data_IF_752100941804
#
_entry.id   IF_752100941804
#
_cell.length_a   1.000
_cell.length_b   1.000
_cell.length_c   1.000
_cell.angle_alpha   90.00
_cell.angle_beta   90.00
_cell.angle_gamma   90.00
#
_symmetry.space_group_name_H-M   'P 1'
#
loop_
_entity.id
_entity.type
_entity.pdbx_description
1 polymer ?
#
# COMPACT_ATOMS: atom_id res chain seq x y z
N UNK A 1 -17.20 35.70 -3.07
CA UNK A 1 -16.58 35.02 -4.20
C UNK A 1 -14.78 35.16 -4.10
N UNK A 2 -15.41 33.08 -3.82
CA UNK A 2 -14.00 32.97 -3.05
C UNK A 2 -13.34 32.10 -4.14
N UNK A 3 -12.23 32.77 -3.94
CA UNK A 3 -11.18 31.86 -5.43
C UNK A 3 -10.38 31.06 -4.56
N UNK A 4 -11.24 29.78 -5.26
CA UNK A 4 -11.02 28.58 -5.06
C UNK A 4 -9.71 28.12 -6.30
N UNK A 5 -8.44 28.55 -5.49
CA UNK A 5 -7.27 27.47 -5.64
C UNK A 5 -7.07 27.07 -7.15
N UNK A 6 -6.03 28.08 -7.92
CA UNK A 6 -5.87 28.02 -9.43
C UNK A 6 -4.96 26.53 -8.96
N UNK A 7 -4.92 25.36 -8.47
CA UNK A 7 -3.83 24.20 -8.28
C UNK A 7 -3.74 22.94 -9.52
N UNK A 8 -4.37 23.61 -10.51
CA UNK A 8 -4.28 23.12 -11.61
C UNK A 8 -3.11 23.06 -12.72
N UNK A 9 -1.85 22.64 -12.66
CA UNK A 9 -1.42 21.40 -13.74
C UNK A 9 -0.21 21.63 -13.19
N UNK A 10 0.33 20.09 -12.92
CA UNK A 10 1.19 19.46 -13.13
C UNK A 10 1.72 18.23 -11.64
N UNK A 11 0.60 18.36 -10.86
CA UNK A 11 0.58 17.50 -9.20
C UNK A 11 -0.77 17.21 -9.27
N UNK A 12 -0.85 15.39 -9.38
CA UNK A 12 -2.60 15.11 -9.19
C UNK A 12 -2.91 15.58 -7.16
N UNK A 13 -3.58 16.97 -6.89
CA UNK A 13 -4.61 16.75 -5.93
C UNK A 13 -5.41 15.69 -5.52
N UNK A 14 -4.38 14.21 -5.10
CA UNK A 14 -4.94 13.11 -5.00
C UNK A 14 -6.15 13.53 -3.57
N UNK A 15 -6.85 14.66 -3.21
CA UNK A 15 -8.00 15.01 -2.03
C UNK A 15 -8.50 13.30 -1.74
N UNK A 16 -8.31 13.04 -0.33
CA UNK A 16 -9.01 12.01 0.53
C UNK A 16 -9.98 12.78 1.24
N UNK A 17 -10.95 13.40 0.47
CA UNK A 17 -11.94 13.67 0.83
C UNK A 17 -13.49 12.79 0.95
N UNK A 18 -14.43 12.78 1.18
CA UNK A 18 -15.52 11.60 1.18
C UNK A 18 -16.02 11.02 0.34
N UNK A 19 -16.31 12.98 -0.83
CA UNK A 19 -16.80 12.73 -2.22
C UNK A 19 -15.93 12.14 -2.94
N UNK A 20 -14.39 11.94 -3.02
CA UNK A 20 -13.71 11.56 -3.71
C UNK A 20 -13.72 9.97 -3.78
N UNK A 21 -14.14 8.96 -2.41
CA UNK A 21 -13.34 8.08 -1.96
C UNK A 21 -13.30 7.02 -3.19
N UNK A 22 -14.42 7.03 -3.90
CA UNK A 22 -14.57 6.00 -4.85
C UNK A 22 -13.40 6.06 -6.10
N UNK A 23 -13.24 7.72 -6.51
CA UNK A 23 -11.77 7.72 -7.33
C UNK A 23 -10.50 7.28 -6.69
N UNK A 24 -10.36 7.94 -5.50
CA UNK A 24 -9.34 7.19 -4.44
C UNK A 24 -9.22 5.64 -4.57
N UNK A 25 -10.48 4.93 -4.17
CA UNK A 25 -9.56 3.45 -4.04
C UNK A 25 -9.59 2.72 -5.37
N UNK A 26 -10.33 3.08 -6.31
CA UNK A 26 -9.80 2.80 -7.74
C UNK A 26 -8.12 3.27 -8.08
N UNK A 27 -8.00 4.40 -7.97
CA UNK A 27 -6.45 4.83 -8.57
C UNK A 27 -5.31 3.82 -7.44
N UNK A 28 -5.71 4.13 -6.03
CA UNK A 28 -4.88 2.66 -4.92
C UNK A 28 -5.42 1.27 -5.47
N UNK A 29 -6.07 1.16 -6.13
CA UNK A 29 -5.97 -0.10 -6.10
C UNK A 29 -4.88 -0.87 -7.62
N UNK A 30 -5.15 0.04 -8.59
CA UNK A 30 -4.28 -0.20 -9.63
C UNK A 30 -2.98 0.31 -9.53
N UNK A 31 -2.74 1.28 -8.44
CA UNK A 31 -0.91 1.65 -8.07
C UNK A 31 -0.75 0.06 -7.01
N UNK A 32 -1.41 -0.66 -6.60
CA UNK A 32 -0.80 -1.41 -5.91
C UNK A 32 -1.08 -2.93 -6.64
N UNK A 33 -2.03 -2.95 -7.41
CA UNK A 33 -1.34 -4.24 -8.44
C UNK A 33 -0.57 -3.72 -9.37
N UNK A 34 -0.23 -2.35 -9.49
CA UNK A 34 0.81 -2.48 -10.41
C UNK A 34 2.21 -2.72 -9.78
N UNK A 35 2.47 -2.74 -8.55
CA UNK A 35 3.46 -3.04 -8.02
C UNK A 35 4.28 -4.16 -8.03
N UNK A 36 3.39 -5.06 -7.60
CA UNK A 36 3.11 -6.82 -7.45
C UNK A 36 2.18 -7.69 -6.94
N UNK A 37 2.13 -8.72 -7.55
CA UNK A 37 0.55 -9.52 -7.54
C UNK A 37 0.96 -9.84 -5.61
N UNK A 38 2.17 -10.55 -5.36
CA UNK A 38 2.66 -10.15 -3.69
C UNK A 38 1.50 -9.48 -2.57
N UNK A 39 2.35 -7.66 -3.11
CA UNK A 39 1.84 -7.01 -2.73
C UNK A 39 0.12 -6.39 -2.46
N UNK A 40 -0.82 -6.76 -3.78
CA UNK A 40 -1.96 -7.00 -3.82
C UNK A 40 -2.70 -8.45 -2.89
N UNK A 41 -1.97 -9.50 -3.04
CA UNK A 41 -2.41 -10.53 -1.96
C UNK A 41 -2.45 -10.18 -0.74
N UNK A 42 -1.68 -9.04 -0.22
CA UNK A 42 -1.24 -8.87 1.45
C UNK A 42 -2.86 -8.18 1.64
N UNK A 43 -2.92 -6.94 -0.09
CA UNK A 43 -4.26 -6.15 0.63
C UNK A 43 -5.14 -7.12 0.67
N UNK A 44 -5.39 -8.07 -0.20
CA UNK A 44 -7.17 -9.05 0.33
C UNK A 44 -6.76 -9.86 1.28
N UNK A 45 -5.55 -10.71 1.65
CA UNK A 45 -5.75 -11.55 2.79
C UNK A 45 -5.42 -11.09 3.94
N UNK A 46 -4.99 -9.75 3.79
CA UNK A 46 -4.29 -9.31 5.29
C UNK A 46 -2.63 -9.87 5.18
N UNK A 47 -1.50 -8.63 5.54
CA UNK A 47 -0.34 -8.69 5.61
C UNK A 47 0.20 -9.63 7.22
N UNK A 48 0.96 -10.28 6.76
CA UNK A 48 1.70 -11.34 8.15
C UNK A 48 3.06 -11.08 7.96
N UNK A 49 3.65 -10.94 9.51
CA UNK A 49 5.01 -10.84 9.32
C UNK A 49 5.61 -11.81 9.03
N UNK A 50 6.83 -11.58 8.51
CA UNK A 50 8.08 -13.16 8.02
C UNK A 50 8.51 -13.83 9.13
N UNK A 51 7.82 -14.90 9.35
CA UNK A 51 8.51 -15.68 10.58
C UNK A 51 9.39 -16.79 9.90
N UNK A 52 10.48 -17.34 10.73
CA UNK A 52 11.62 -18.65 10.66
C UNK A 52 11.19 -19.50 11.51
N UNK A 53 11.03 -20.84 11.25
CA UNK A 53 11.05 -21.72 11.65
C UNK A 53 12.60 -22.75 11.91
N UNK A 54 13.01 -22.46 12.99
CA UNK A 54 14.56 -23.70 13.45
C UNK A 54 14.44 -24.18 14.32
N UNK A 55 14.68 -25.79 14.03
CA UNK A 55 14.31 -26.74 14.58
C UNK A 55 12.82 -27.03 15.63
N UNK A 56 11.46 -26.44 14.89
CA UNK A 56 10.67 -26.62 15.50
C UNK A 56 9.84 -25.41 16.52
N UNK A 57 11.16 -24.18 16.62
CA UNK A 57 10.68 -22.76 17.15
C UNK A 57 10.45 -21.72 16.07
N UNK A 58 9.22 -21.32 15.85
CA UNK A 58 8.68 -19.99 15.58
C UNK A 58 9.20 -18.95 15.86
N UNK A 59 10.29 -18.21 15.03
CA UNK A 59 10.47 -16.99 16.09
C UNK A 59 9.63 -15.87 14.65
N UNK A 60 9.70 -14.65 15.26
CA UNK A 60 9.30 -13.47 14.28
C UNK A 60 10.84 -12.98 13.45
N UNK A 61 10.73 -13.04 12.06
CA UNK A 61 12.23 -12.32 11.29
C UNK A 61 12.35 -11.21 12.22
N UNK A 62 13.68 -10.69 12.71
CA UNK A 62 13.80 -8.99 13.06
C UNK A 62 13.72 -8.32 11.38
N UNK A 63 13.05 -7.01 11.77
CA UNK A 63 12.80 -6.64 10.59
C UNK A 63 14.00 -5.45 9.30
N UNK A 64 14.85 -6.00 9.89
CA UNK A 64 16.32 -5.36 8.95
C UNK A 64 16.73 -6.58 8.48
N UNK A 65 16.03 -7.62 8.34
CA UNK A 65 16.03 -8.95 7.64
C UNK A 65 15.21 -9.14 6.86
N UNK A 66 13.72 -8.64 6.56
CA UNK A 66 13.18 -8.72 5.74
C UNK A 66 13.00 -8.65 4.43
N UNK A 67 14.12 -8.37 4.01
CA UNK A 67 14.56 -7.45 2.46
C UNK A 67 15.54 -8.47 2.08
N UNK A 68 15.85 -9.92 2.66
CA UNK A 68 16.86 -10.68 2.22
C UNK A 68 15.96 -11.86 1.46
N UNK A 69 16.43 -11.60 0.27
CA UNK A 69 15.54 -12.41 -1.44
C UNK A 69 15.10 -13.85 -0.85
N UNK A 70 13.80 -14.08 -0.81
CA UNK A 70 12.98 -15.51 -1.19
C UNK A 70 13.89 -16.07 -2.52
#
# INVERSE_FOLDING_TARGET
>A
MEGYHQDFIGGSKVILDAGNYGYWKSRMRTNIQAIDEIAWNMVEVGWKAPTLTVEGITTAVPRERWNISQ
#
